data_IF_617764854492
#
_entry.id   IF_617764854492
#
_cell.length_a   1.000
_cell.length_b   1.000
_cell.length_c   1.000
_cell.angle_alpha   90.00
_cell.angle_beta   90.00
_cell.angle_gamma   90.00
#
_symmetry.space_group_name_H-M   'P 1'
#
loop_
_entity.id
_entity.type
_entity.pdbx_description
1 polymer ?
#
# COMPACT_ATOMS: atom_id res chain seq x y z
N UNK A 1 13.11 -3.27 30.86
CA UNK A 1 11.30 -3.56 31.01
C UNK A 1 11.48 -5.28 30.14
N UNK A 2 10.86 -6.20 31.22
CA UNK A 2 11.09 -7.44 30.46
C UNK A 2 9.46 -7.51 30.17
N UNK A 3 9.26 -8.38 28.55
CA UNK A 3 7.84 -8.48 28.37
C UNK A 3 7.01 -9.37 29.21
N UNK A 4 5.74 -8.89 29.57
CA UNK A 4 5.12 -9.39 30.78
C UNK A 4 4.78 -11.18 30.40
N UNK A 5 4.83 -11.81 31.16
CA UNK A 5 4.57 -13.39 30.63
C UNK A 5 3.27 -13.92 30.87
N UNK A 6 1.91 -13.65 29.46
CA UNK A 6 1.00 -14.27 29.63
C UNK A 6 -0.25 -13.86 28.39
N UNK A 7 1.16 -14.64 27.32
CA UNK A 7 0.04 -15.15 25.83
C UNK A 7 -0.19 -16.47 26.71
N UNK A 8 -1.33 -16.93 26.82
CA UNK A 8 -1.42 -18.41 27.47
C UNK A 8 -1.29 -19.27 26.47
N UNK A 9 -1.04 -20.44 27.01
CA UNK A 9 -0.52 -21.67 25.85
C UNK A 9 -1.53 -22.07 24.74
N UNK A 10 -2.93 -21.37 25.21
CA UNK A 10 -3.72 -21.60 23.63
C UNK A 10 -3.68 -20.26 23.05
N UNK A 11 -3.47 -18.98 23.31
CA UNK A 11 -3.18 -17.90 22.23
C UNK A 11 -1.95 -17.84 21.46
N UNK A 12 -0.76 -18.44 21.95
CA UNK A 12 0.07 -18.96 21.16
C UNK A 12 -0.22 -20.20 20.02
N UNK A 13 -0.71 -21.14 20.32
CA UNK A 13 -1.33 -21.97 19.10
C UNK A 13 -2.15 -21.32 18.40
N UNK A 14 -3.31 -20.33 18.60
CA UNK A 14 -3.73 -19.23 17.80
C UNK A 14 -2.85 -18.62 16.59
N UNK A 15 -1.98 -18.14 16.87
CA UNK A 15 -1.25 -16.97 16.95
C UNK A 15 -0.37 -18.05 15.29
N UNK A 16 -0.20 -19.33 16.04
CA UNK A 16 0.75 -19.50 15.07
C UNK A 16 0.24 -20.52 13.41
N UNK A 17 -0.93 -21.08 14.06
CA UNK A 17 -1.94 -20.94 12.60
C UNK A 17 -2.16 -19.27 12.10
N UNK A 18 -2.79 -18.33 13.19
CA UNK A 18 -2.71 -16.90 12.45
C UNK A 18 -1.66 -16.67 10.98
N UNK A 19 -0.47 -17.08 11.11
CA UNK A 19 0.53 -17.00 10.56
C UNK A 19 0.45 -17.34 9.67
N UNK A 20 0.01 -18.19 9.11
CA UNK A 20 -0.86 -19.17 7.69
C UNK A 20 -1.74 -18.52 7.04
N UNK A 21 -2.80 -18.48 8.07
CA UNK A 21 -4.10 -18.32 7.22
C UNK A 21 -4.54 -16.55 7.38
N UNK A 22 -4.07 -15.76 8.25
CA UNK A 22 -4.16 -14.56 8.20
C UNK A 22 -4.07 -13.54 6.79
N UNK A 23 -2.62 -13.54 6.47
CA UNK A 23 -2.58 -12.94 5.19
C UNK A 23 -2.72 -14.06 4.57
N UNK A 24 -2.74 -15.30 4.18
CA UNK A 24 -3.38 -16.05 2.52
C UNK A 24 -4.59 -15.83 2.41
N UNK A 25 -6.28 -15.96 3.44
CA UNK A 25 -7.13 -15.17 3.77
C UNK A 25 -7.34 -13.68 2.91
N UNK A 26 -6.54 -12.86 3.40
CA UNK A 26 -6.64 -11.31 3.08
C UNK A 26 -6.14 -11.40 1.44
N UNK A 27 -4.85 -11.90 1.15
CA UNK A 27 -4.48 -12.09 -0.45
C UNK A 27 -5.41 -12.71 -1.51
N UNK A 28 -5.92 -14.03 -0.89
CA UNK A 28 -7.63 -13.98 -1.55
C UNK A 28 -8.18 -13.08 -1.40
N UNK A 29 -9.09 -12.63 -0.56
CA UNK A 29 -10.12 -11.69 -0.64
C UNK A 29 -9.71 -10.79 -2.01
N UNK A 30 -8.77 -10.04 -1.17
CA UNK A 30 -8.46 -9.04 -2.48
C UNK A 30 -7.93 -9.14 -3.90
N UNK A 31 -7.27 -10.68 -3.95
CA UNK A 31 -7.45 -10.63 -5.30
C UNK A 31 -8.48 -11.26 -6.03
N UNK A 32 -9.39 -11.67 -5.39
CA UNK A 32 -10.58 -12.32 -6.26
C UNK A 32 -11.50 -10.84 -6.81
N UNK A 33 -11.40 -9.68 -6.02
CA UNK A 33 -11.66 -8.11 -6.12
C UNK A 33 -11.06 -7.29 -7.41
N UNK A 34 -9.68 -7.45 -7.23
CA UNK A 34 -8.97 -6.97 -8.29
C UNK A 34 -9.39 -7.69 -9.95
N UNK A 35 -9.31 -9.41 -9.28
CA UNK A 35 -9.40 -10.63 -10.72
C UNK A 35 -10.23 -9.49 -11.24
N UNK A 36 -11.67 -9.68 -10.74
CA UNK A 36 -13.09 -9.45 -11.22
C UNK A 36 -12.87 -7.78 -12.39
N UNK A 37 -12.32 -7.27 -11.30
CA UNK A 37 -12.34 -6.00 -11.90
C UNK A 37 -11.51 -5.56 -12.97
N UNK A 38 -10.66 -6.80 -13.11
CA UNK A 38 -9.45 -6.08 -14.36
C UNK A 38 -9.92 -7.23 -15.14
N UNK A 39 -10.83 -8.58 -15.02
CA UNK A 39 -11.72 -9.34 -15.86
C UNK A 39 -13.08 -8.22 -16.48
N UNK A 40 -13.45 -7.81 -16.20
CA UNK A 40 -14.17 -6.36 -16.08
C UNK A 40 -13.84 -5.78 -17.61
N UNK A 41 -12.77 -5.41 -17.44
CA UNK A 41 -12.31 -4.30 -17.66
C UNK A 41 -11.73 -5.14 -19.26
N UNK A 42 -10.84 -6.30 -19.14
CA UNK A 42 -10.24 -7.23 -20.42
C UNK A 42 -11.37 -7.80 -21.04
N UNK A 43 -12.99 -8.14 -20.55
CA UNK A 43 -14.08 -7.87 -21.79
C UNK A 43 -14.56 -7.00 -22.00
N UNK A 44 -14.89 -6.11 -21.64
CA UNK A 44 -15.90 -4.63 -21.46
C UNK A 44 -15.17 -4.00 -22.47
N UNK A 45 -16.39 -2.83 -22.64
CA UNK A 45 -15.56 -1.46 -23.56
C UNK A 45 -14.85 -0.65 -22.63
N UNK A 46 -13.99 0.01 -23.43
CA UNK A 46 -13.28 1.02 -22.99
C UNK A 46 -14.27 2.50 -22.37
N UNK A 47 -14.43 2.85 -21.36
CA UNK A 47 -15.16 3.39 -20.74
C UNK A 47 -14.12 4.65 -20.14
N UNK A 48 -12.78 4.57 -19.81
CA UNK A 48 -12.01 5.76 -19.83
C UNK A 48 -11.83 6.81 -20.49
N UNK A 49 -12.59 6.96 -21.70
CA UNK A 49 -12.68 7.81 -22.57
C UNK A 49 -13.52 8.69 -22.12
N UNK A 50 -14.61 8.32 -21.51
CA UNK A 50 -15.53 9.64 -20.67
C UNK A 50 -14.80 10.17 -19.71
N UNK A 51 -13.51 9.68 -18.89
CA UNK A 51 -13.45 10.26 -17.83
C UNK A 51 -12.89 11.58 -18.05
N UNK A 52 -12.36 11.80 -19.47
CA UNK A 52 -11.42 12.85 -19.96
C UNK A 52 -10.24 13.36 -19.22
N UNK A 53 -10.30 14.61 -18.27
CA UNK A 53 -8.73 15.02 -17.28
C UNK A 53 -8.93 14.51 -15.96
N UNK A 54 -9.74 13.60 -15.86
CA UNK A 54 -9.77 13.35 -14.26
C UNK A 54 -9.01 12.00 -13.83
N UNK A 55 -7.87 11.99 -15.19
CA UNK A 55 -6.52 11.25 -14.45
C UNK A 55 -5.53 11.73 -13.31
N UNK A 56 -4.75 11.84 -12.00
CA UNK A 56 -4.06 12.71 -11.77
C UNK A 56 -2.66 12.84 -12.60
N UNK A 57 -2.05 13.93 -12.51
CA UNK A 57 -0.71 13.81 -13.05
C UNK A 57 0.85 13.29 -12.63
N UNK A 58 0.93 12.27 -13.28
CA UNK A 58 1.71 12.97 -14.41
C UNK A 58 0.75 11.42 -15.00
N UNK A 59 -0.03 10.19 -14.95
CA UNK A 59 -1.20 9.64 -15.43
C UNK A 59 -1.92 10.40 -16.54
N UNK A 60 -2.50 11.57 -16.61
CA UNK A 60 -3.15 12.15 -17.18
C UNK A 60 -2.37 12.87 -18.60
N UNK A 61 -1.23 12.14 -18.67
CA UNK A 61 -0.32 12.49 -19.90
C UNK A 61 -0.92 10.54 -20.75
N UNK A 62 -1.07 9.88 -20.09
CA UNK A 62 -1.45 8.96 -20.48
C UNK A 62 -2.95 8.92 -21.38
N UNK A 63 -3.23 8.55 -22.58
CA UNK A 63 -4.31 8.69 -23.10
C UNK A 63 -5.62 7.32 -22.51
N UNK A 64 -6.55 7.16 -22.59
CA UNK A 64 -7.80 6.56 -22.01
C UNK A 64 -7.12 4.83 -22.52
N UNK A 65 -6.79 4.74 -23.41
CA UNK A 65 -6.60 2.89 -23.77
C UNK A 65 -5.18 2.61 -22.82
N UNK A 66 -4.28 3.70 -22.90
CA UNK A 66 -2.75 3.51 -22.60
C UNK A 66 -3.62 3.38 -20.57
N UNK A 67 -4.38 4.25 -20.22
CA UNK A 67 -4.61 4.04 -18.79
C UNK A 67 -5.32 2.54 -18.40
N UNK A 68 -6.28 2.48 -19.54
CA UNK A 68 -7.27 1.36 -19.33
C UNK A 68 -6.54 -0.59 -19.30
N UNK A 69 -5.32 0.03 -20.56
CA UNK A 69 -4.68 -1.38 -20.67
C UNK A 69 -3.78 -1.33 -19.50
N UNK A 70 -3.15 -0.08 -18.63
CA UNK A 70 -2.45 -0.52 -17.42
C UNK A 70 -2.65 -0.96 -16.30
N UNK A 71 -4.23 -0.25 -16.17
CA UNK A 71 -5.14 -0.93 -15.23
C UNK A 71 -5.53 -2.29 -14.98
N UNK A 72 -5.99 -2.85 -16.40
CA UNK A 72 -6.61 -4.07 -16.83
C UNK A 72 -4.65 -5.33 -16.48
N UNK A 73 -4.32 -4.81 -17.05
CA UNK A 73 -2.90 -5.99 -16.77
C UNK A 73 -2.46 -5.54 -14.65
N UNK A 74 -2.52 -4.43 -14.57
CA UNK A 74 -1.96 -4.26 -12.97
C UNK A 74 -2.99 -4.58 -12.22
N UNK A 75 -4.37 -4.75 -12.34
CA UNK A 75 -4.97 -5.71 -11.58
C UNK A 75 -5.63 -7.18 -12.01
N UNK A 76 -5.16 -7.58 -13.47
CA UNK A 76 -4.83 -9.35 -13.43
C UNK A 76 -3.79 -9.70 -12.64
N UNK A 77 -2.17 -9.30 -13.40
CA UNK A 77 -1.27 -9.68 -13.02
C UNK A 77 -1.00 -9.51 -11.54
N UNK A 78 -1.02 -8.34 -10.86
CA UNK A 78 -1.11 -8.36 -9.43
C UNK A 78 -1.75 -8.84 -8.62
N UNK A 79 -3.16 -9.03 -9.07
CA UNK A 79 -4.05 -10.18 -8.31
C UNK A 79 -3.85 -11.19 -8.21
N UNK A 80 -3.43 -11.88 -9.39
CA UNK A 80 -2.46 -13.23 -9.50
C UNK A 80 -1.49 -13.23 -8.83
N UNK A 81 -0.87 -12.59 -8.79
CA UNK A 81 0.56 -12.30 -8.06
C UNK A 81 0.66 -12.41 -6.63
N UNK A 82 -0.69 -11.67 -5.86
CA UNK A 82 -1.32 -11.43 -4.78
C UNK A 82 -1.69 -12.76 -4.19
N UNK A 83 -2.90 -13.59 -4.99
CA UNK A 83 -3.16 -14.95 -4.76
C UNK A 83 -1.84 -15.72 -4.54
N UNK A 84 -1.07 -15.76 -5.35
CA UNK A 84 0.06 -16.86 -5.01
C UNK A 84 1.11 -16.40 -4.09
N UNK A 85 0.79 -15.04 -3.56
CA UNK A 85 1.25 -14.65 -2.54
C UNK A 85 3.21 -14.52 -3.47
N UNK A 86 3.46 -13.83 -4.64
CA UNK A 86 4.66 -13.96 -5.36
C UNK A 86 4.96 -12.59 -5.34
N UNK A 87 5.99 -11.66 -5.03
CA UNK A 87 6.86 -10.23 -4.94
C UNK A 87 5.37 -9.84 -4.10
N UNK A 88 5.02 -9.96 -3.00
CA UNK A 88 3.73 -9.67 -2.44
C UNK A 88 3.53 -8.75 -1.91
N UNK A 89 4.93 -7.90 -1.63
CA UNK A 89 4.96 -6.49 -0.99
C UNK A 89 5.13 -5.73 -2.15
N UNK A 90 5.58 -5.77 -3.36
CA UNK A 90 5.40 -4.97 -4.32
C UNK A 90 3.96 -5.24 -5.11
N UNK A 91 2.96 -6.56 -5.73
CA UNK A 91 2.09 -6.41 -5.51
C UNK A 91 0.95 -5.64 -4.55
N UNK A 92 0.81 -5.89 -3.60
CA UNK A 92 0.08 -5.14 -2.90
C UNK A 92 0.54 -3.69 -2.99
N UNK A 93 1.21 -3.05 -2.58
CA UNK A 93 1.94 -1.70 -3.02
C UNK A 93 1.50 -1.16 -4.36
N UNK A 94 1.75 -1.72 -5.88
CA UNK A 94 1.34 -1.68 -6.77
C UNK A 94 -0.45 -1.15 -6.96
N UNK A 95 -1.22 -2.08 -6.61
CA UNK A 95 -2.74 -2.38 -6.10
C UNK A 95 -2.93 -1.09 -5.42
N UNK A 96 -2.32 -1.14 -4.04
CA UNK A 96 -2.41 -0.03 -3.60
C UNK A 96 -2.50 1.61 -4.24
N UNK A 97 -1.48 1.46 -4.84
CA UNK A 97 -1.27 2.64 -5.59
C UNK A 97 -2.40 2.96 -6.91
N UNK A 98 -2.42 1.73 -7.28
CA UNK A 98 -3.53 1.56 -8.68
C UNK A 98 -5.29 2.24 -7.71
N UNK A 99 -5.59 1.55 -6.71
CA UNK A 99 -6.79 2.00 -5.88
C UNK A 99 -6.59 3.19 -5.22
N UNK A 100 -5.67 3.83 -4.92
CA UNK A 100 -5.62 5.05 -4.87
C UNK A 100 -5.73 6.20 -6.40
N UNK A 101 -5.50 6.08 -7.28
CA UNK A 101 -5.80 6.47 -8.88
C UNK A 101 -7.32 6.15 -8.96
N UNK A 102 -7.66 5.01 -8.58
CA UNK A 102 -9.16 4.37 -8.81
C UNK A 102 -10.14 5.32 -8.42
N UNK A 103 -9.45 5.39 -6.91
CA UNK A 103 -10.52 6.68 -6.52
C UNK A 103 -10.65 8.47 -6.55
N UNK A 104 -9.07 8.37 -6.91
CA UNK A 104 -9.10 10.00 -7.78
C UNK A 104 -9.67 10.15 -8.54
N UNK A 105 -10.03 9.26 -9.98
CA UNK A 105 -10.86 9.52 -11.17
C UNK A 105 -12.00 8.89 -11.19
N UNK A 106 -12.34 7.65 -10.37
CA UNK A 106 -13.59 7.45 -10.44
C UNK A 106 -14.78 7.59 -9.33
N UNK A 107 -13.88 7.41 -8.21
CA UNK A 107 -14.86 7.30 -6.42
C UNK A 107 -14.94 8.72 -6.27
N UNK A 108 -14.26 9.93 -6.20
CA UNK A 108 -13.75 11.03 -5.59
C UNK A 108 -14.90 11.41 -6.00
N UNK A 109 -15.56 12.43 -4.74
CA UNK A 109 -17.01 14.08 -5.13
C UNK A 109 -15.77 14.69 -6.26
N UNK A 110 -16.52 15.11 -7.10
CA UNK A 110 -16.67 16.21 -8.15
C UNK A 110 -16.38 17.68 -6.96
N UNK A 111 -16.82 17.61 -5.91
CA UNK A 111 -17.09 18.95 -5.58
C UNK A 111 -17.27 18.73 -4.10
N UNK A 112 -15.97 19.53 -2.82
CA UNK A 112 -16.44 19.74 -1.43
C UNK A 112 -15.82 20.35 -0.90
N UNK A 113 -16.26 20.90 0.28
CA UNK A 113 -15.48 22.36 1.03
C UNK A 113 -15.01 22.06 2.32
N UNK A 114 -16.24 20.61 2.93
CA UNK A 114 -15.78 20.36 4.18
C UNK A 114 -15.45 18.68 4.56
N UNK A 115 -14.81 18.30 5.22
CA UNK A 115 -15.29 16.94 5.80
C UNK A 115 -16.32 16.42 5.83
N UNK A 116 -17.53 16.65 6.59
CA UNK A 116 -18.80 16.29 6.84
C UNK A 116 -19.00 16.13 5.39
N UNK A 117 -19.07 17.35 3.99
CA UNK A 117 -19.20 16.17 2.53
C UNK A 117 -18.46 15.21 2.14
N UNK A 118 -17.39 15.31 2.26
CA UNK A 118 -16.34 14.47 1.78
C UNK A 118 -16.92 13.25 2.59
N UNK A 119 -17.06 12.97 3.46
CA UNK A 119 -18.11 12.01 4.61
C UNK A 119 -18.95 11.05 4.12
N UNK A 120 -20.08 11.75 3.10
CA UNK A 120 -20.74 11.33 2.84
C UNK A 120 -20.63 10.45 1.41
N UNK A 121 -19.43 10.50 0.95
CA UNK A 121 -18.73 9.58 0.14
C UNK A 121 -18.20 8.78 0.36
N UNK A 122 -18.23 7.96 1.59
CA UNK A 122 -18.11 6.89 2.72
C UNK A 122 -19.71 5.98 2.19
N UNK A 123 -19.94 6.14 0.62
CA UNK A 123 -21.01 5.18 0.94
C UNK A 123 -20.56 4.30 -0.24
N UNK A 124 -22.06 3.22 -0.22
CA UNK A 124 -21.85 2.41 -1.63
C UNK A 124 -23.25 2.63 -2.07
N UNK A 125 -23.04 4.14 -2.84
CA UNK A 125 -24.43 4.71 -3.52
C UNK A 125 -23.43 5.66 -4.36
N UNK A 126 -24.34 5.38 -5.44
CA UNK A 126 -23.79 6.78 -7.15
C UNK A 126 -24.61 8.12 -6.81
N UNK A 127 -24.67 8.58 -5.69
CA UNK A 127 -25.27 9.74 -5.68
C UNK A 127 -24.66 11.29 -5.16
N UNK A 128 -23.34 10.73 -6.21
CA UNK A 128 -22.84 12.11 -6.71
C UNK A 128 -21.72 12.89 -5.73
N UNK A 129 -21.74 12.34 -4.49
CA UNK A 129 -21.03 12.50 -3.23
C UNK A 129 -20.09 11.75 -3.35
N UNK A 130 -19.37 10.99 -4.35
CA UNK A 130 -18.18 9.82 -4.44
C UNK A 130 -19.32 8.36 -3.44
N UNK A 131 -18.16 7.58 -3.76
CA UNK A 131 -18.70 6.42 -3.68
C UNK A 131 -16.86 5.05 -3.01
N UNK A 132 -16.58 5.92 -2.43
CA UNK A 132 -14.89 5.19 -1.93
C UNK A 132 -15.10 4.36 -0.55
N UNK A 133 -15.97 4.33 -0.45
CA UNK A 133 -16.20 3.38 1.19
C UNK A 133 -15.09 2.13 0.72
N UNK A 134 -15.57 1.14 -0.27
CA UNK A 134 -14.94 -0.19 -0.41
C UNK A 134 -13.90 -0.20 -0.72
N UNK A 135 -13.19 0.94 -2.03
CA UNK A 135 -11.55 1.26 -2.20
C UNK A 135 -10.74 1.28 -1.09
N UNK A 136 -11.60 2.50 0.08
CA UNK A 136 -10.78 2.80 0.95
C UNK A 136 -10.77 1.12 2.42
N UNK A 137 -11.57 0.37 2.30
CA UNK A 137 -11.14 -1.14 2.73
C UNK A 137 -10.09 -1.55 2.02
N UNK A 138 -9.95 -1.22 1.03
CA UNK A 138 -8.79 -2.17 0.08
C UNK A 138 -7.92 -1.61 0.28
N UNK A 139 -7.33 -0.14 0.60
CA UNK A 139 -6.11 0.43 1.12
C UNK A 139 -5.58 0.07 2.50
N UNK A 140 -7.15 0.10 3.34
CA UNK A 140 -6.99 -0.66 4.32
C UNK A 140 -5.92 -1.35 4.70
N UNK A 141 -6.59 -3.13 3.68
CA UNK A 141 -6.49 -4.34 3.85
C UNK A 141 -4.86 -4.76 2.82
N UNK A 142 -4.68 -3.71 1.91
CA UNK A 142 -3.09 -3.84 1.26
C UNK A 142 -2.39 -3.73 2.17
N UNK A 143 -2.35 -2.76 3.43
CA UNK A 143 -1.16 -2.13 3.87
C UNK A 143 -0.36 -3.21 4.77
N UNK A 144 -1.53 -4.02 5.34
CA UNK A 144 -0.39 -4.95 6.34
C UNK A 144 0.33 -6.38 5.04
N UNK A 145 -0.57 -6.21 4.37
CA UNK A 145 0.40 -6.79 2.87
C UNK A 145 1.60 -6.31 2.72
N UNK A 146 1.63 -4.97 2.03
CA UNK A 146 2.37 -4.50 1.51
C UNK A 146 3.66 -3.76 2.55
N UNK A 147 3.53 -4.06 3.85
CA UNK A 147 3.97 -3.66 5.26
C UNK A 147 4.97 -5.27 5.49
N UNK A 148 3.87 -6.20 5.98
CA UNK A 148 4.11 -7.31 6.11
C UNK A 148 4.65 -8.76 5.70
N UNK A 149 4.37 -8.52 4.10
CA UNK A 149 4.52 -9.80 2.73
C UNK A 149 3.57 -10.96 2.77
N UNK A 150 3.68 -12.04 2.05
CA UNK A 150 2.84 -13.12 1.56
C UNK A 150 2.33 -13.89 2.74
N UNK A 151 2.90 -13.76 4.23
CA UNK A 151 2.85 -14.88 4.82
C UNK A 151 3.60 -16.56 4.64
N UNK A 152 3.45 -16.99 5.30
CA UNK A 152 4.02 -18.64 5.44
C UNK A 152 3.19 -19.68 4.45
N UNK A 153 2.22 -19.19 3.86
CA UNK A 153 1.89 -19.79 2.70
C UNK A 153 1.40 -19.06 1.01
N UNK A 154 2.72 -18.64 1.07
CA UNK A 154 2.79 -17.62 -0.18
C UNK A 154 4.05 -18.80 -1.05
N UNK A 155 4.46 -17.77 -1.98
CA UNK A 155 5.82 -18.39 -2.76
C UNK A 155 6.58 -17.68 -2.61
N UNK A 156 6.64 -16.38 -2.04
CA UNK A 156 7.67 -15.79 -1.18
C UNK A 156 8.38 -16.31 -0.43
N UNK A 157 7.62 -17.08 0.56
CA UNK A 157 8.40 -18.05 2.01
C UNK A 157 8.52 -19.43 1.21
N UNK A 158 8.01 -19.77 0.48
CA UNK A 158 8.75 -21.05 -0.50
C UNK A 158 10.14 -20.49 -1.16
N UNK A 159 9.94 -19.77 -1.99
CA UNK A 159 11.50 -19.28 -2.32
C UNK A 159 12.66 -18.40 -1.66
N UNK A 160 12.24 -18.39 -0.16
CA UNK A 160 13.19 -17.63 0.39
C UNK A 160 13.69 -18.57 1.14
N UNK A 161 12.79 -19.82 1.27
CA UNK A 161 13.61 -21.31 1.98
C UNK A 161 14.24 -21.64 1.33
N UNK A 162 13.56 -22.11 -0.34
CA UNK A 162 14.23 -22.98 -1.28
C UNK A 162 15.86 -22.20 -1.47
N UNK A 163 16.15 -20.67 -1.41
CA UNK A 163 17.45 -19.93 -1.39
C UNK A 163 18.04 -19.78 -0.28
N UNK A 164 17.80 -20.35 0.87
CA UNK A 164 18.26 -20.30 1.91
C UNK A 164 18.35 -18.87 2.75
N UNK A 165 17.62 -18.00 2.16
CA UNK A 165 18.04 -16.49 2.58
C UNK A 165 17.32 -16.44 3.93
N UNK A 166 18.34 -16.51 4.81
CA UNK A 166 18.12 -15.65 6.13
C UNK A 166 17.26 -14.07 6.25
N UNK A 167 16.15 -14.00 6.63
CA UNK A 167 15.33 -13.31 6.66
C UNK A 167 16.32 -11.94 7.75
N UNK A 168 16.93 -10.84 6.81
CA UNK A 168 17.27 -9.79 7.64
C UNK A 168 16.27 -9.36 8.86
N UNK A 169 17.01 -9.27 9.76
CA UNK A 169 15.89 -8.61 11.15
C UNK A 169 15.68 -7.61 11.03
N UNK A 170 14.37 -7.19 11.31
CA UNK A 170 13.55 -6.35 11.07
C UNK A 170 14.10 -4.86 11.47
N UNK A 171 14.27 -3.96 10.85
CA UNK A 171 15.24 -2.81 11.09
C UNK A 171 13.99 -1.79 11.10
N UNK A 172 13.57 -1.17 12.06
CA UNK A 172 12.73 -0.41 12.07
C UNK A 172 12.91 1.10 12.38
N UNK A 173 14.50 1.42 12.12
CA UNK A 173 15.14 2.52 12.18
C UNK A 173 14.19 3.96 11.66
N UNK A 174 15.44 4.93 11.61
CA UNK A 174 14.41 6.25 11.03
C UNK A 174 14.34 6.25 9.65
N UNK A 175 15.06 5.37 8.63
CA UNK A 175 14.80 5.39 7.35
C UNK A 175 14.20 4.57 7.09
N UNK A 176 14.09 3.48 7.72
CA UNK A 176 12.34 2.68 7.35
C UNK A 176 11.24 3.11 7.14
N UNK A 177 10.96 3.89 8.59
CA UNK A 177 9.95 5.20 8.81
C UNK A 177 9.87 5.76 7.59
N UNK A 178 10.91 6.70 7.16
CA UNK A 178 11.27 8.18 5.94
C UNK A 178 10.85 7.27 4.70
N UNK A 179 11.62 5.94 4.18
CA UNK A 179 10.88 5.25 2.76
C UNK A 179 9.28 4.63 2.96
N UNK A 180 9.26 4.14 3.89
CA UNK A 180 7.28 3.89 4.06
C UNK A 180 6.17 5.21 3.95
N UNK A 181 6.62 6.48 4.89
CA UNK A 181 6.05 7.52 4.84
C UNK A 181 5.77 8.04 3.45
N UNK A 182 6.97 8.18 2.70
CA UNK A 182 7.36 9.06 1.66
C UNK A 182 6.84 8.09 0.49
N UNK A 183 6.43 6.53 0.37
CA UNK A 183 5.80 5.74 -0.27
C UNK A 183 4.47 6.02 -0.30
N UNK A 184 3.96 5.97 1.01
CA UNK A 184 2.22 6.02 0.74
C UNK A 184 2.07 7.15 0.67
N UNK A 185 2.91 8.28 1.30
CA UNK A 185 2.31 9.68 1.10
C UNK A 185 2.19 10.47 -0.24
N UNK A 186 3.22 10.06 -1.03
CA UNK A 186 3.39 10.31 -2.70
C UNK A 186 1.63 9.98 -3.46
N UNK A 187 1.34 8.71 -3.26
CA UNK A 187 0.12 8.71 -3.89
C UNK A 187 -1.14 8.95 -2.75
N UNK A 188 -1.35 9.21 -1.93
CA UNK A 188 -1.81 9.78 -0.55
C UNK A 188 -2.30 10.91 -1.19
N UNK A 189 -1.37 11.89 -1.45
CA UNK A 189 -1.48 13.84 -2.19
C UNK A 189 -2.10 13.54 -3.14
N UNK A 190 -2.41 12.91 -3.82
CA UNK A 190 -3.20 13.23 -4.82
C UNK A 190 -4.87 13.36 -4.14
N UNK A 191 -5.24 12.46 -3.09
CA UNK A 191 -6.61 12.24 -2.39
C UNK A 191 -6.87 13.74 -1.86
N UNK A 192 -5.78 13.83 -1.26
CA UNK A 192 -5.49 15.00 0.89
C UNK A 192 -4.05 15.55 0.35
N UNK A 193 -4.24 16.42 -0.37
CA UNK A 193 -2.62 17.09 -0.66
C UNK A 193 -2.11 17.61 0.70
N UNK A 194 -2.60 17.51 2.03
CA UNK A 194 -2.52 18.39 2.86
C UNK A 194 -1.69 17.06 4.02
N UNK A 195 -2.60 15.75 3.72
CA UNK A 195 -2.14 14.39 4.23
C UNK A 195 -1.16 13.85 4.05
N UNK A 196 -1.42 13.57 2.60
CA UNK A 196 0.16 12.98 1.77
C UNK A 196 1.12 13.83 1.76
N UNK A 197 1.14 15.22 1.23
CA UNK A 197 2.29 16.42 2.06
C UNK A 197 3.07 16.25 3.64
N UNK A 198 1.85 15.93 4.64
CA UNK A 198 2.85 15.69 5.54
C UNK A 198 2.58 14.27 5.90
N UNK A 199 2.83 13.58 5.42
CA UNK A 199 3.56 11.76 5.80
C UNK A 199 5.05 12.44 4.66
N UNK A 200 5.14 13.41 3.84
CA UNK A 200 6.20 13.42 3.01
C UNK A 200 7.25 13.95 4.20
N UNK A 201 6.76 15.42 4.48
CA UNK A 201 7.41 16.41 5.74
C UNK A 201 7.83 15.37 6.39
N UNK A 202 7.26 14.16 7.19
CA UNK A 202 7.76 13.48 8.22
C UNK A 202 8.98 12.42 7.52
N UNK A 203 8.58 12.30 6.11
CA UNK A 203 10.02 11.32 5.91
C UNK A 203 10.89 12.48 5.95
N UNK A 204 11.06 13.64 5.27
CA UNK A 204 11.91 14.11 4.97
C UNK A 204 12.66 14.52 6.63
N UNK A 205 12.04 14.86 7.64
CA UNK A 205 12.44 14.78 9.23
C UNK A 205 13.26 13.19 9.38
N UNK A 206 12.42 12.43 9.45
CA UNK A 206 13.32 11.28 9.57
C UNK A 206 14.38 11.05 8.97
N UNK A 207 14.41 10.94 7.61
CA UNK A 207 15.60 10.99 6.66
C UNK A 207 17.03 11.80 7.12
N UNK A 208 16.10 13.04 7.52
CA UNK A 208 17.43 14.17 8.14
C UNK A 208 17.88 13.61 9.25
N UNK A 209 16.96 13.47 10.01
CA UNK A 209 17.60 12.99 11.61
C UNK A 209 18.54 12.07 11.37
N UNK A 210 18.05 10.66 10.43
CA UNK A 210 18.87 9.61 10.52
C UNK A 210 20.32 9.92 9.68
N UNK A 211 19.76 10.75 9.05
CA UNK A 211 21.39 11.01 8.35
C UNK A 211 22.61 12.41 9.43
N UNK A 212 21.99 13.17 10.29
CA UNK A 212 22.45 13.42 11.47
C UNK A 212 23.21 12.71 12.42
N UNK A 213 22.27 11.85 13.18
CA UNK A 213 22.82 10.94 13.82
C UNK A 213 24.04 10.15 13.40
N UNK A 214 24.13 10.07 12.14
CA UNK A 214 25.49 9.39 11.39
C UNK A 214 26.76 10.40 11.63
N UNK A 215 26.50 11.70 11.70
CA UNK A 215 27.97 12.14 11.65
C UNK A 215 28.67 11.89 12.97
N UNK A 216 30.02 11.72 12.54
CA UNK A 216 30.86 11.67 13.72
C UNK A 216 30.75 12.54 14.85
N UNK A 217 30.63 12.45 15.75
CA UNK A 217 30.57 13.83 16.89
C UNK A 217 31.95 14.17 16.84
N UNK A 218 31.68 15.39 16.96
CA UNK A 218 33.33 16.27 16.83
C UNK A 218 34.46 16.03 18.40
N UNK A 219 33.78 15.13 19.24
CA UNK A 219 34.70 14.85 20.26
C UNK A 219 35.74 13.18 19.87
N UNK A 220 34.93 12.56 19.15
CA UNK A 220 35.21 11.32 18.64
C UNK A 220 36.50 12.15 17.33
N UNK A 221 36.19 13.19 16.74
CA UNK A 221 37.53 13.79 15.48
C UNK A 221 38.22 13.95 16.61
N UNK A 222 38.44 14.60 17.79
CA UNK A 222 39.48 14.98 18.38
C UNK A 222 39.94 13.86 18.89
N UNK A 223 39.55 12.99 19.75
CA UNK A 223 40.42 11.57 19.83
C UNK A 223 41.48 10.71 19.00
N UNK A 224 41.67 11.22 17.76
CA UNK A 224 42.18 10.60 16.58
C UNK A 224 43.32 11.33 16.18
N UNK A 225 43.11 12.16 16.31
CA UNK A 225 44.65 13.64 16.69
C UNK A 225 45.25 14.02 17.64
N UNK A 226 45.28 12.77 18.81
CA UNK A 226 46.19 13.16 19.88
C UNK A 226 46.94 11.81 20.09
#
# INVERSE_FOLDING_TARGET
>A
MQPSPSSTALFSRIDSVGAWIAPAALRALLAWEFIESGLEKLHGENWFAELGDKFPWPLSLLGADASWFAATWLELIGGAALLLGLGTRYAAFALWVLTVVAIYAVHWPEQWSSLAELWQGYAISDQGHGNYKLPLIYLVMLLPLALGGGGRLSLDHVIARWLRSAAPGAVADGRSWALVALGFGLPSAWLLPWFGGALVALAAALALAALLRRAPSLRTAAALRG
#
